data_IF_352815678691
#
_entry.id   IF_352815678691
#
_cell.length_a   1.000
_cell.length_b   1.000
_cell.length_c   1.000
_cell.angle_alpha   90.00
_cell.angle_beta   90.00
_cell.angle_gamma   90.00
#
_symmetry.space_group_name_H-M   'P 1'
#
loop_
_entity.id
_entity.type
_entity.pdbx_description
1 polymer ?
#
# COMPACT_ATOMS: atom_id res chain seq x y z
N UNK A 1 14.52 0.10 17.35
CA UNK A 1 12.95 0.28 17.51
C UNK A 1 12.05 -0.46 16.97
N UNK A 2 11.25 -0.92 18.36
CA UNK A 2 9.97 -1.30 17.43
C UNK A 2 8.73 -0.65 17.40
N UNK A 3 7.80 -0.40 16.36
CA UNK A 3 6.63 -0.21 16.21
C UNK A 3 5.27 -0.87 16.00
N UNK A 4 4.29 -0.84 16.46
CA UNK A 4 3.07 -1.37 15.79
C UNK A 4 1.95 0.03 15.70
N UNK A 5 1.33 -0.84 14.37
CA UNK A 5 0.58 0.00 13.76
C UNK A 5 -1.04 -0.35 13.59
N UNK A 6 -2.07 0.14 13.17
CA UNK A 6 -3.06 -0.18 13.34
C UNK A 6 -3.89 0.52 12.17
N UNK A 7 -4.33 0.30 10.94
CA UNK A 7 -4.68 1.01 9.70
C UNK A 7 -6.26 0.70 8.91
N UNK A 8 -6.91 1.51 8.82
CA UNK A 8 -8.02 1.34 8.02
C UNK A 8 -7.79 1.05 6.40
N UNK A 9 -6.27 1.05 6.00
CA UNK A 9 -6.58 0.75 4.61
C UNK A 9 -7.26 -0.06 3.85
N UNK A 10 -8.33 -0.28 3.54
CA UNK A 10 -8.93 -1.95 2.75
C UNK A 10 -8.69 -1.65 1.59
N UNK A 11 -8.17 -3.34 0.80
CA UNK A 11 -7.59 -3.26 -0.37
C UNK A 11 -9.12 -3.45 -1.10
N UNK A 12 -9.66 -2.66 -2.40
CA UNK A 12 -10.22 -2.78 -3.01
C UNK A 12 -9.83 -3.03 -4.66
N UNK A 13 -10.37 -3.04 -5.45
CA UNK A 13 -9.84 -2.77 -7.23
C UNK A 13 -11.54 -2.72 -7.77
N UNK A 14 -11.26 -2.21 -8.85
CA UNK A 14 -12.57 -1.46 -9.48
C UNK A 14 -12.55 -1.84 -11.47
N UNK A 15 -13.23 -3.28 -11.47
CA UNK A 15 -12.88 -3.57 -12.48
C UNK A 15 -14.13 -3.00 -13.65
N UNK A 16 -13.59 -2.42 -14.81
CA UNK A 16 -14.80 -1.97 -16.22
C UNK A 16 -14.77 -3.11 -16.98
N UNK A 17 -16.16 -3.31 -17.26
CA UNK A 17 -16.97 -4.28 -18.44
C UNK A 17 -16.94 -3.51 -19.63
N UNK A 18 -16.29 -3.78 -20.46
CA UNK A 18 -16.75 -3.29 -22.14
C UNK A 18 -17.61 -3.03 -21.96
N UNK A 19 -18.05 -1.79 -22.54
CA UNK A 19 -19.85 -2.21 -22.90
C UNK A 19 -20.88 -1.62 -21.88
N UNK A 20 -20.59 -1.58 -20.75
CA UNK A 20 -20.99 -1.10 -19.50
C UNK A 20 -20.94 0.03 -18.73
N UNK A 21 -21.92 0.83 -18.52
CA UNK A 21 -21.47 2.19 -17.81
C UNK A 21 -21.13 2.06 -15.86
N UNK A 22 -21.41 0.03 -15.56
CA UNK A 22 -21.45 0.11 -14.57
C UNK A 22 -19.80 -0.74 -13.94
N UNK A 23 -19.35 -0.19 -12.73
CA UNK A 23 -18.02 -0.16 -12.30
C UNK A 23 -18.90 -1.89 -11.23
N UNK A 24 -17.56 -2.61 -11.16
CA UNK A 24 -17.38 -4.21 -10.22
C UNK A 24 -16.59 -3.58 -9.21
N UNK A 25 -16.76 -3.21 -8.12
CA UNK A 25 -15.69 -3.16 -7.14
C UNK A 25 -15.82 -3.81 -6.14
N UNK A 26 -14.58 -4.88 -6.26
CA UNK A 26 -14.06 -5.87 -5.47
C UNK A 26 -13.79 -5.35 -4.04
N UNK A 27 -13.74 -5.97 -3.03
CA UNK A 27 -12.86 -5.65 -1.59
C UNK A 27 -13.36 -6.83 -0.86
N UNK A 28 -12.19 -6.46 0.41
CA UNK A 28 -11.86 -7.54 1.18
C UNK A 28 -12.93 -7.69 2.33
N UNK A 29 -13.28 -8.36 3.23
CA UNK A 29 -13.74 -8.73 4.45
C UNK A 29 -13.13 -7.93 5.51
N UNK A 30 -11.61 -7.86 5.52
CA UNK A 30 -10.82 -7.35 6.61
C UNK A 30 -11.00 -5.75 6.45
N UNK A 31 -11.50 -5.29 7.56
CA UNK A 31 -11.41 -3.37 8.01
C UNK A 31 -10.50 -2.98 8.42
N UNK A 32 -9.53 -4.25 9.37
CA UNK A 32 -8.39 -3.21 10.27
C UNK A 32 -6.86 -3.92 10.13
N UNK A 33 -6.23 -3.38 9.53
CA UNK A 33 -4.82 -4.33 9.38
C UNK A 33 -3.87 -3.93 10.79
N UNK A 34 -3.14 -5.13 10.81
CA UNK A 34 -2.07 -4.53 12.11
C UNK A 34 -0.57 -4.76 11.39
N UNK A 35 0.19 -3.95 11.96
CA UNK A 35 1.44 -3.98 11.74
C UNK A 35 2.63 -3.70 12.49
N UNK A 36 3.76 -4.96 12.29
CA UNK A 36 4.48 -4.79 13.19
C UNK A 36 5.67 -4.72 12.69
N UNK A 37 6.74 -3.13 12.84
CA UNK A 37 7.56 -2.95 12.65
C UNK A 37 9.04 -3.23 13.47
N UNK A 38 10.19 -3.29 12.48
CA UNK A 38 11.65 -3.57 13.19
C UNK A 38 12.31 -2.06 12.52
N UNK A 39 13.03 -0.94 13.00
CA UNK A 39 13.86 -0.47 12.68
C UNK A 39 15.03 -0.62 13.62
N UNK A 40 16.09 -0.62 12.37
CA UNK A 40 16.99 0.28 12.93
C UNK A 40 18.22 0.37 11.88
N UNK A 41 18.77 1.65 12.53
CA UNK A 41 19.74 2.59 11.70
C UNK A 41 18.90 2.74 10.51
N UNK A 42 19.60 2.67 9.05
CA UNK A 42 19.36 2.68 7.64
C UNK A 42 17.80 1.91 7.40
N UNK A 43 17.57 0.77 8.30
CA UNK A 43 16.71 -0.48 7.74
C UNK A 43 15.92 -0.48 8.44
N UNK A 44 14.41 -0.61 8.18
CA UNK A 44 13.15 -0.75 8.66
C UNK A 44 11.99 -2.15 7.60
N UNK A 45 11.84 -2.85 8.34
CA UNK A 45 11.39 -4.31 8.08
C UNK A 45 9.95 -4.37 8.79
N UNK A 46 9.25 -4.45 8.07
CA UNK A 46 7.22 -4.27 8.67
C UNK A 46 6.96 -5.58 8.09
N UNK A 47 6.07 -6.12 9.27
CA UNK A 47 5.32 -7.27 8.31
C UNK A 47 3.51 -6.66 8.56
N UNK A 48 2.83 -6.94 7.92
CA UNK A 48 1.53 -6.26 8.00
C UNK A 48 0.35 -7.53 7.57
N UNK A 49 -0.73 -7.82 8.48
CA UNK A 49 -1.64 -8.85 8.67
C UNK A 49 -2.68 -8.68 9.23
N UNK A 50 -4.08 -8.82 8.15
CA UNK A 50 -5.62 -8.64 9.28
C UNK A 50 -6.30 -9.62 10.50
N UNK A 51 -5.24 -9.58 11.12
CA UNK A 51 -5.40 -10.20 12.51
C UNK A 51 -7.50 -10.80 12.63
N UNK A 52 -7.51 -12.14 13.00
CA UNK A 52 -9.24 -12.55 13.35
C UNK A 52 -9.66 -12.64 14.27
N UNK A 53 -8.84 -12.05 15.20
CA UNK A 53 -9.57 -11.58 16.62
C UNK A 53 -10.18 -10.63 16.76
N UNK A 54 -9.50 -9.74 16.08
CA UNK A 54 -10.12 -8.21 15.59
C UNK A 54 -11.84 -8.21 14.99
N UNK A 55 -13.03 -8.07 15.61
CA UNK A 55 -14.30 -8.24 15.26
C UNK A 55 -14.42 -7.67 13.92
N UNK A 56 -14.02 -6.94 13.55
CA UNK A 56 -14.19 -6.48 11.95
C UNK A 56 -13.28 -7.22 10.83
N UNK A 57 -12.53 -8.34 11.37
CA UNK A 57 -11.76 -8.87 10.70
C UNK A 57 -12.25 -10.33 10.39
N UNK A 58 -13.21 -10.40 11.60
CA UNK A 58 -14.32 -12.31 11.38
C UNK A 58 -14.54 -12.24 10.26
N UNK A 59 -14.68 -13.71 9.94
CA UNK A 59 -15.68 -14.57 8.39
C UNK A 59 -16.67 -13.88 8.88
N UNK A 60 -17.62 -13.72 7.53
CA UNK A 60 -19.20 -12.83 7.67
C UNK A 60 -19.75 -13.59 6.52
N UNK A 61 -20.55 -14.62 6.77
CA UNK A 61 -21.17 -15.17 5.47
C UNK A 61 -21.62 -14.73 4.70
N UNK A 62 -22.15 -13.65 4.56
CA UNK A 62 -22.55 -12.42 3.60
C UNK A 62 -21.43 -12.16 2.60
N UNK A 63 -20.54 -11.77 2.94
CA UNK A 63 -19.40 -11.44 2.16
C UNK A 63 -17.99 -12.20 2.29
N UNK A 64 -18.15 -13.58 2.94
CA UNK A 64 -16.85 -14.30 2.82
C UNK A 64 -16.04 -13.93 3.64
N UNK A 65 -14.38 -15.08 3.27
CA UNK A 65 -13.61 -14.51 4.37
C UNK A 65 -12.58 -14.38 3.31
N UNK A 66 -11.72 -12.96 3.61
CA UNK A 66 -10.83 -12.56 3.18
C UNK A 66 -9.06 -13.06 4.64
N UNK A 67 -7.97 -12.88 3.57
CA UNK A 67 -6.91 -13.48 3.95
C UNK A 67 -5.86 -12.00 3.33
N UNK A 68 -4.93 -11.55 4.21
CA UNK A 68 -3.73 -10.23 4.34
C UNK A 68 -2.86 -10.25 4.46
N UNK A 69 -1.81 -9.91 3.40
CA UNK A 69 -0.21 -10.42 4.18
C UNK A 69 0.38 -9.18 3.29
N UNK A 70 0.96 -8.44 3.85
CA UNK A 70 2.32 -7.33 3.39
C UNK A 70 3.56 -7.78 4.20
N UNK A 71 5.12 -7.70 3.06
CA UNK A 71 6.29 -7.88 4.16
C UNK A 71 6.66 -5.99 3.33
N UNK A 72 7.24 -5.62 4.18
CA UNK A 72 7.74 -4.00 3.51
C UNK A 72 8.96 -3.98 3.87
N UNK A 73 9.80 -3.86 3.26
CA UNK A 73 11.13 -3.56 3.52
C UNK A 73 11.89 -2.32 3.29
N UNK A 74 12.40 -1.33 4.22
CA UNK A 74 13.18 -0.17 3.52
C UNK A 74 14.39 0.21 3.76
N UNK A 75 14.58 1.09 2.49
CA UNK A 75 16.54 1.31 3.25
C UNK A 75 16.62 3.06 2.89
N UNK A 76 16.87 3.70 4.15
CA UNK A 76 17.31 5.33 4.31
C UNK A 76 18.39 5.40 4.05
N UNK A 77 19.73 5.29 2.96
CA UNK A 77 20.74 5.98 3.10
C UNK A 77 20.90 7.12 2.38
N UNK A 78 21.37 7.92 3.33
CA UNK A 78 21.19 9.52 3.57
C UNK A 78 19.60 10.30 2.93
N UNK A 79 19.67 10.64 1.68
CA UNK A 79 18.40 11.03 1.43
C UNK A 79 17.58 10.41 0.14
N UNK A 80 18.23 9.42 0.22
CA UNK A 80 17.63 7.90 -0.77
C UNK A 80 16.47 7.30 0.61
N UNK A 81 15.13 7.00 -0.36
CA UNK A 81 14.31 6.21 0.47
C UNK A 81 14.59 4.98 -0.81
N UNK A 82 14.62 3.77 -0.24
CA UNK A 82 14.04 2.46 -1.24
C UNK A 82 13.21 1.90 -0.37
N UNK A 83 11.78 1.84 -0.86
CA UNK A 83 11.10 0.67 -0.69
C UNK A 83 11.01 -0.68 -1.42
N UNK A 84 10.75 -1.78 -0.57
CA UNK A 84 10.57 -2.87 -1.44
C UNK A 84 9.45 -3.54 -1.00
N UNK A 85 8.11 -4.52 -1.54
CA UNK A 85 7.09 -4.65 -0.57
C UNK A 85 7.10 -5.71 -1.54
N UNK A 86 6.10 -7.28 -0.78
CA UNK A 86 5.45 -7.90 -0.93
C UNK A 86 3.90 -8.18 -0.28
N UNK A 87 3.30 -7.84 -1.01
CA UNK A 87 1.59 -8.57 -0.64
C UNK A 87 0.75 -9.29 -1.30
N UNK A 88 0.00 -10.31 -0.51
CA UNK A 88 -0.62 -11.28 -0.98
C UNK A 88 -2.19 -11.08 -0.36
N UNK A 89 -3.26 -10.88 -1.12
CA UNK A 89 -4.57 -10.71 -0.64
C UNK A 89 -5.23 -11.64 -1.34
N UNK A 90 -5.93 -12.61 -0.41
CA UNK A 90 -7.13 -13.32 -0.81
C UNK A 90 -8.88 -13.13 -0.67
N UNK A 91 -9.47 -13.83 -1.33
CA UNK A 91 -10.64 -14.13 -1.05
C UNK A 91 -11.77 -12.70 -0.78
N UNK A 92 -12.45 -12.03 -1.95
CA UNK A 92 -12.91 -10.72 -2.31
C UNK A 92 -14.58 -11.00 -2.60
N UNK A 93 -15.18 -10.10 -2.31
CA UNK A 93 -16.48 -10.03 -2.58
C UNK A 93 -17.18 -8.53 -3.51
N UNK A 94 -17.64 -8.67 -3.93
CA UNK A 94 -18.36 -7.85 -4.88
C UNK A 94 -19.28 -6.50 -3.80
N UNK A 95 -18.61 -5.11 -3.55
CA UNK A 95 -18.99 -4.28 -2.59
C UNK A 95 -20.45 -3.41 -3.20
N UNK A 96 -20.01 -3.09 -4.31
CA UNK A 96 -21.38 -2.36 -4.81
C UNK A 96 -22.22 -2.87 -5.30
N UNK A 97 -22.79 -4.22 -5.20
CA UNK A 97 -24.06 -4.98 -5.05
C UNK A 97 -25.04 -4.01 -6.00
N UNK A 98 -25.73 -3.17 -4.62
CA UNK A 98 -26.97 -1.97 -5.19
C UNK A 98 -26.66 -1.62 -6.74
N UNK A 99 -25.44 -1.43 -7.08
CA UNK A 99 -25.48 -0.65 -8.15
C UNK A 99 -25.16 -1.84 -9.62
N UNK A 100 -25.46 -2.95 -9.29
CA UNK A 100 -25.52 -4.03 -10.21
C UNK A 100 -26.77 -5.62 -10.20
N UNK A 101 -27.75 -5.64 -9.36
CA UNK A 101 -28.42 -6.39 -8.95
C UNK A 101 -29.76 -5.23 -7.91
N UNK A 102 -30.97 -4.96 -8.79
CA UNK A 102 -31.90 -4.07 -8.72
C UNK A 102 -32.45 -5.11 -7.51
N UNK A 103 -32.94 -4.15 -6.03
CA UNK A 103 -33.49 -4.28 -4.89
C UNK A 103 -32.58 -5.57 -4.09
N UNK A 104 -31.26 -5.42 -4.13
CA UNK A 104 -30.20 -6.05 -3.03
C UNK A 104 -30.33 -5.26 -2.04
N UNK A 105 -30.30 -5.73 -0.67
CA UNK A 105 -30.23 -5.19 0.46
C UNK A 105 -29.00 -5.03 1.09
N UNK A 106 -28.37 -3.78 1.22
CA UNK A 106 -26.91 -3.87 1.89
C UNK A 106 -26.85 -4.66 3.30
N UNK A 107 -25.84 -5.51 3.52
CA UNK A 107 -25.75 -6.27 5.15
C UNK A 107 -26.96 -6.98 5.17
N UNK A 108 -27.54 -7.21 4.35
CA UNK A 108 -28.88 -8.29 4.23
C UNK A 108 -28.60 -9.38 3.47
N UNK A 109 -28.67 -8.81 2.27
CA UNK A 109 -28.15 -10.19 1.38
C UNK A 109 -26.82 -10.61 1.24
N UNK A 110 -26.78 -11.50 0.30
CA UNK A 110 -25.18 -12.19 0.25
C UNK A 110 -24.69 -11.48 -0.66
N UNK A 111 -23.33 -11.22 -0.52
CA UNK A 111 -22.48 -10.77 -1.67
C UNK A 111 -21.82 -11.70 -2.69
N UNK A 112 -21.79 -11.04 -4.01
CA UNK A 112 -21.08 -12.58 -4.96
C UNK A 112 -19.54 -12.23 -4.33
N UNK A 113 -19.16 -13.28 -4.28
CA UNK A 113 -17.82 -13.97 -3.73
C UNK A 113 -17.33 -14.67 -4.45
N UNK A 114 -15.79 -14.03 -3.93
CA UNK A 114 -14.86 -14.70 -4.98
C UNK A 114 -14.01 -15.53 -4.11
N UNK A 115 -13.92 -16.18 -3.41
CA UNK A 115 -12.88 -16.87 -2.52
C UNK A 115 -11.60 -17.47 -3.19
N UNK A 116 -11.81 -17.59 -4.08
CA UNK A 116 -9.95 -18.64 -4.72
C UNK A 116 -9.02 -17.12 -5.29
N UNK A 117 -10.07 -16.44 -5.70
CA UNK A 117 -9.62 -14.48 -6.22
C UNK A 117 -8.53 -14.25 -5.23
N UNK A 118 -7.05 -14.37 -5.79
CA UNK A 118 -5.83 -13.92 -5.32
C UNK A 118 -5.06 -12.87 -5.55
N UNK A 119 -4.94 -11.65 -5.21
CA UNK A 119 -4.03 -10.74 -5.94
C UNK A 119 -2.45 -10.63 -4.75
N UNK A 120 -1.45 -10.79 -5.47
CA UNK A 120 -0.03 -11.04 -5.63
C UNK A 120 0.61 -9.97 -5.90
N UNK A 121 1.20 -8.97 -5.33
CA UNK A 121 1.64 -7.78 -5.65
C UNK A 121 3.55 -7.47 -5.59
N UNK A 122 4.67 -7.69 -5.85
CA UNK A 122 6.10 -7.04 -6.02
C UNK A 122 6.10 -5.76 -6.30
N UNK A 123 6.46 -5.22 -5.24
CA UNK A 123 6.83 -3.41 -5.77
C UNK A 123 7.79 -2.73 -5.39
N UNK A 124 7.69 -1.26 -5.41
CA UNK A 124 8.92 -0.82 -4.47
C UNK A 124 8.62 0.62 -4.97
N UNK A 125 9.64 1.41 -4.52
CA UNK A 125 9.28 2.88 -4.63
C UNK A 125 10.79 3.53 -4.30
N UNK A 126 11.35 3.87 -5.34
CA UNK A 126 12.68 5.19 -4.65
C UNK A 126 12.50 6.55 -5.11
N UNK A 127 12.62 6.94 -3.91
CA UNK A 127 12.96 8.54 -3.43
C UNK A 127 13.59 9.45 -3.24
N UNK A 128 14.00 10.83 -3.23
CA UNK A 128 15.22 11.41 -3.07
C UNK A 128 14.86 12.46 -2.76
N UNK A 129 14.94 12.84 -1.41
CA UNK A 129 15.04 14.19 -0.94
C UNK A 129 15.73 14.93 -1.51
N UNK A 130 15.50 16.04 -1.96
CA UNK A 130 16.30 17.30 -2.49
C UNK A 130 16.71 17.95 -1.63
N UNK A 131 16.66 18.34 -0.26
CA UNK A 131 16.99 18.75 0.95
C UNK A 131 17.88 17.98 1.74
N UNK A 132 18.80 18.43 2.20
CA UNK A 132 19.88 17.64 3.19
C UNK A 132 19.56 17.48 4.49
N UNK A 133 18.57 18.45 5.46
CA UNK A 133 18.07 18.60 6.26
C UNK A 133 17.17 18.26 6.50
N UNK A 134 16.82 17.38 5.49
CA UNK A 134 14.98 17.14 5.51
C UNK A 134 14.86 15.34 5.75
N UNK A 135 14.12 14.88 7.39
CA UNK A 135 14.22 13.50 7.17
C UNK A 135 13.28 12.80 6.96
N UNK A 136 13.08 12.34 5.62
CA UNK A 136 12.32 11.23 4.69
C UNK A 136 11.48 10.19 6.25
N UNK A 137 12.69 9.47 6.51
CA UNK A 137 12.72 8.61 7.75
C UNK A 137 11.76 9.27 9.03
N UNK A 138 12.04 10.31 9.33
CA UNK A 138 11.12 11.02 10.35
C UNK A 138 9.39 11.14 9.74
N UNK A 139 8.75 10.89 8.87
CA UNK A 139 8.13 10.74 7.94
C UNK A 139 7.39 9.49 8.04
N UNK A 140 8.03 8.44 7.27
CA UNK A 140 7.57 6.88 6.72
C UNK A 140 8.09 5.97 7.85
N UNK A 141 8.80 6.07 8.59
CA UNK A 141 9.20 5.31 9.43
C UNK A 141 9.28 5.82 11.38
N UNK A 142 9.23 7.09 11.45
CA UNK A 142 9.35 8.11 12.91
C UNK A 142 10.54 7.40 13.53
N UNK A 143 11.91 6.80 12.57
CA UNK A 143 12.93 6.22 12.62
C UNK A 143 13.87 7.33 13.42
N UNK A 144 13.74 8.43 12.77
CA UNK A 144 14.32 9.41 13.16
C UNK A 144 13.51 10.70 13.81
N UNK A 145 14.30 11.46 14.57
CA UNK A 145 13.53 12.65 15.24
C UNK A 145 14.09 13.86 14.97
N UNK A 146 12.88 15.15 13.52
CA UNK A 146 13.42 15.91 12.73
C UNK A 146 13.31 16.74 14.41
N UNK A 147 14.81 17.59 14.13
CA UNK A 147 14.51 18.58 15.51
C UNK A 147 13.87 20.40 15.17
N UNK A 148 14.35 20.19 13.80
CA UNK A 148 13.99 21.48 13.29
C UNK A 148 13.08 21.35 11.79
N UNK A 149 12.05 22.31 11.74
CA UNK A 149 11.10 22.24 10.56
C UNK A 149 12.07 22.48 9.33
N UNK A 150 11.92 21.27 8.51
CA UNK A 150 11.74 21.59 7.23
C UNK A 150 11.29 21.29 6.26
N UNK A 151 11.60 21.59 4.99
CA UNK A 151 10.82 20.97 3.75
C UNK A 151 11.61 20.18 2.93
N UNK A 152 11.26 19.99 1.97
CA UNK A 152 11.73 19.25 0.57
C UNK A 152 10.91 18.31 -0.67
N UNK A 153 11.24 19.11 -2.23
CA UNK A 153 10.70 18.39 -2.82
C UNK A 153 11.46 17.23 -3.19
N UNK A 154 10.81 16.10 -3.57
CA UNK A 154 11.46 14.85 -2.90
C UNK A 154 10.84 14.07 -4.59
N UNK A 155 11.07 13.81 -6.00
CA UNK A 155 11.15 12.98 -7.11
C UNK A 155 11.22 11.64 -6.36
N UNK A 156 10.08 10.92 -7.00
CA UNK A 156 10.13 9.25 -6.55
C UNK A 156 9.64 8.52 -7.84
N UNK A 157 10.03 7.23 -7.85
CA UNK A 157 9.22 6.42 -8.92
C UNK A 157 8.84 5.56 -7.77
N UNK A 158 7.72 4.78 -8.56
CA UNK A 158 6.80 3.73 -7.85
C UNK A 158 6.60 2.76 -8.81
N UNK A 159 7.06 1.35 -8.76
CA UNK A 159 6.84 0.48 -9.29
C UNK A 159 6.37 -1.02 -8.84
N UNK A 160 5.45 -1.49 -9.33
CA UNK A 160 4.82 -2.83 -9.15
C UNK A 160 4.83 -3.64 -10.26
N UNK A 161 4.86 -5.24 -9.96
CA UNK A 161 3.99 -6.18 -10.90
C UNK A 161 3.25 -7.19 -9.69
N UNK A 162 1.97 -6.96 -10.73
CA UNK A 162 0.38 -7.53 -9.89
C UNK A 162 0.23 -8.65 -10.67
N UNK A 163 -0.09 -9.81 -9.29
CA UNK A 163 -0.70 -11.33 -10.33
C UNK A 163 -2.30 -11.39 -9.69
N UNK A 164 -3.27 -10.71 -10.83
CA UNK A 164 -4.57 -11.59 -10.77
C UNK A 164 -4.44 -13.23 -10.74
N UNK A 165 -4.87 -13.35 -9.97
CA UNK A 165 -5.42 -15.30 -10.45
C UNK A 165 -6.79 -15.48 -9.73
N UNK A 166 -7.61 -16.35 -10.05
CA UNK A 166 -9.01 -16.44 -9.62
C UNK A 166 -9.22 -18.26 -10.58
N UNK A 167 -10.24 -18.92 -9.90
CA UNK A 167 -10.71 -20.02 -10.57
C UNK A 167 -12.23 -20.21 -9.84
N UNK A 168 -13.16 -20.20 -11.33
CA UNK A 168 -14.51 -20.30 -11.07
C UNK A 168 -14.72 -21.23 -11.79
N UNK A 169 -15.57 -22.11 -10.85
CA UNK A 169 -16.11 -23.79 -11.73
C UNK A 169 -14.73 -24.21 -12.64
N UNK A 170 -13.94 -24.93 -12.18
CA UNK A 170 -12.94 -25.17 -12.49
C UNK A 170 -12.13 -24.36 -13.93
N UNK A 171 -12.34 -22.93 -14.48
CA UNK A 171 -11.75 -22.49 -14.99
C UNK A 171 -11.12 -21.04 -14.47
N UNK A 172 -9.95 -21.79 -14.69
CA UNK A 172 -8.45 -20.61 -13.98
C UNK A 172 -8.65 -18.97 -14.88
N UNK A 173 -8.52 -18.15 -14.37
CA UNK A 173 -8.10 -16.70 -15.25
C UNK A 173 -6.92 -16.43 -14.41
N UNK A 174 -5.98 -15.84 -15.13
CA UNK A 174 -5.13 -15.45 -14.80
C UNK A 174 -4.63 -13.58 -15.64
N UNK A 175 -4.28 -12.59 -14.94
CA UNK A 175 -3.81 -10.75 -15.09
C UNK A 175 -3.20 -10.75 -14.32
N UNK A 176 -2.20 -10.39 -15.19
CA UNK A 176 -0.51 -9.34 -14.67
C UNK A 176 -0.50 -8.23 -15.16
N UNK A 177 0.15 -7.43 -14.58
CA UNK A 177 0.32 -6.05 -14.58
C UNK A 177 1.29 -5.18 -13.91
N UNK A 178 2.25 -4.34 -14.45
CA UNK A 178 3.30 -4.05 -14.57
C UNK A 178 2.69 -2.00 -14.20
N UNK A 179 2.81 -2.12 -13.58
CA UNK A 179 2.69 -0.21 -13.24
C UNK A 179 3.80 0.45 -13.02
N UNK A 180 4.22 1.68 -13.18
CA UNK A 180 5.42 2.33 -13.20
C UNK A 180 4.77 3.58 -13.50
N UNK A 181 5.35 4.69 -12.12
CA UNK A 181 5.21 5.77 -12.46
C UNK A 181 6.04 6.73 -12.02
N UNK A 182 6.48 7.42 -11.86
CA UNK A 182 6.81 9.06 -11.91
C UNK A 182 6.68 10.37 -11.54
N UNK A 183 6.94 10.69 -9.95
CA UNK A 183 6.31 11.43 -9.80
C UNK A 183 7.16 12.77 -8.43
N UNK A 184 6.41 13.73 -8.42
CA UNK A 184 7.01 14.94 -7.74
C UNK A 184 6.22 14.90 -6.21
N UNK A 185 6.57 14.88 -5.40
CA UNK A 185 6.11 15.46 -3.64
C UNK A 185 6.87 16.34 -3.48
N UNK A 186 6.24 17.20 -2.86
CA UNK A 186 6.92 17.96 -1.74
C UNK A 186 6.09 17.85 -0.25
N UNK A 187 7.15 17.56 0.39
CA UNK A 187 6.80 17.04 1.66
C UNK A 187 7.41 18.20 3.11
N UNK A 188 6.92 18.29 3.78
CA UNK A 188 7.03 19.43 4.90
C UNK A 188 7.03 18.73 6.50
N UNK A 189 8.06 18.95 7.37
CA UNK A 189 7.76 18.95 8.86
C UNK A 189 7.87 19.71 9.64
N UNK A 190 6.70 20.00 9.86
CA UNK A 190 6.75 21.30 10.91
C UNK A 190 6.59 20.83 12.42
N UNK A 191 8.04 21.42 12.60
CA UNK A 191 8.33 20.54 14.42
C UNK A 191 8.16 22.05 15.38
N UNK A 192 7.04 21.64 16.78
CA UNK A 192 6.74 22.06 17.85
C UNK A 192 7.25 21.84 18.93
N UNK A 193 7.66 22.63 19.63
CA UNK A 193 8.54 22.59 21.13
C UNK A 193 9.27 21.17 21.15
N UNK A 194 10.27 20.87 19.66
CA UNK A 194 10.89 19.67 19.19
C UNK A 194 10.75 18.58 19.48
N UNK A 195 9.19 18.21 20.04
CA UNK A 195 8.45 16.91 19.89
C UNK A 195 7.54 16.70 19.34
N UNK A 196 6.91 17.12 18.90
CA UNK A 196 5.43 17.28 18.07
C UNK A 196 5.75 17.45 16.76
N UNK A 197 5.83 16.77 15.68
CA UNK A 197 5.56 17.02 14.33
C UNK A 197 4.83 17.10 13.28
N UNK A 198 3.89 17.51 12.82
CA UNK A 198 3.04 17.86 12.28
C UNK A 198 3.52 18.15 10.50
N UNK A 199 3.46 16.75 9.40
CA UNK A 199 3.67 16.50 8.11
C UNK A 199 3.16 16.35 7.08
N UNK A 200 2.61 17.58 6.66
CA UNK A 200 1.94 17.49 5.24
C UNK A 200 2.64 17.41 4.28
N UNK A 201 1.81 16.60 3.31
CA UNK A 201 2.61 16.75 1.87
C UNK A 201 1.31 16.38 1.23
N UNK A 202 1.87 16.86 -0.33
CA UNK A 202 1.12 16.81 -1.52
C UNK A 202 2.48 16.51 -2.71
N UNK A 203 1.71 15.58 -3.47
CA UNK A 203 2.05 14.50 -5.05
C UNK A 203 1.48 14.72 -5.92
N UNK A 204 2.26 15.06 -7.26
CA UNK A 204 1.55 14.43 -8.56
C UNK A 204 2.59 13.76 -9.25
N UNK A 205 1.82 13.17 -10.31
CA UNK A 205 2.81 12.53 -11.51
C UNK A 205 1.94 11.68 -12.34
N UNK A 206 3.10 10.93 -13.21
CA UNK A 206 2.72 10.18 -14.24
C UNK A 206 3.31 9.04 -14.22
N UNK A 207 2.60 8.06 -15.21
CA UNK A 207 2.99 6.32 -15.22
C UNK A 207 2.13 6.22 -16.13
N UNK A 208 2.64 4.35 -16.55
CA UNK A 208 1.72 3.44 -17.46
C UNK A 208 1.57 2.24 -16.59
N UNK A 209 0.07 2.04 -16.45
CA UNK A 209 -0.14 0.78 -16.60
C UNK A 209 -0.45 -0.63 -17.75
N UNK A 210 0.58 -1.39 -17.33
CA UNK A 210 0.29 -2.57 -18.33
C UNK A 210 -0.60 -3.62 -18.22
N UNK A 211 -1.15 -4.36 -18.97
CA UNK A 211 -1.90 -5.19 -18.16
C UNK A 211 -2.02 -6.40 -19.39
N UNK A 212 -1.66 -7.51 -18.91
CA UNK A 212 -2.32 -9.14 -19.66
C UNK A 212 -3.14 -9.85 -19.25
N UNK A 213 -4.00 -9.93 -19.99
CA UNK A 213 -4.82 -11.00 -19.32
C UNK A 213 -4.89 -12.81 -19.63
N UNK A 214 -4.87 -13.49 -19.39
CA UNK A 214 -5.30 -14.65 -20.27
C UNK A 214 -6.62 -15.88 -19.06
N UNK A 215 -7.24 -16.34 -20.12
CA UNK A 215 -7.92 -17.30 -19.30
C UNK A 215 -7.38 -18.85 -19.30
N UNK A 216 -7.86 -20.00 -18.89
CA UNK A 216 -7.57 -21.26 -19.28
C UNK A 216 -8.97 -21.84 -18.99
N UNK A 217 -9.40 -22.64 -19.76
CA UNK A 217 -10.91 -23.66 -20.07
C UNK A 217 -10.35 -24.74 -19.06
N UNK A 218 -11.86 -25.49 -18.85
CA UNK A 218 -11.35 -26.97 -17.39
C UNK A 218 -10.58 -27.68 -18.46
N UNK A 219 -10.61 -28.24 -20.26
CA UNK A 219 -9.88 -29.19 -20.78
C UNK A 219 -8.28 -28.48 -20.57
N UNK A 220 -8.07 -27.51 -19.96
CA UNK A 220 -6.35 -27.16 -20.01
C UNK A 220 -6.45 -26.19 -21.13
N UNK A 221 -7.29 -25.61 -22.31
CA UNK A 221 -7.13 -25.19 -23.15
C UNK A 221 -7.02 -23.57 -22.85
N UNK A 222 -5.74 -22.61 -23.30
CA UNK A 222 -5.12 -21.45 -23.12
C UNK A 222 -6.28 -20.81 -23.84
N UNK A 223 -7.31 -19.53 -23.46
CA UNK A 223 -7.48 -18.43 -24.41
C UNK A 223 -6.40 -17.43 -25.22
N UNK A 224 -6.93 -16.58 -25.20
CA UNK A 224 -6.56 -15.95 -26.28
C UNK A 224 -5.65 -14.92 -25.41
N UNK A 225 -4.64 -14.26 -25.17
CA UNK A 225 -3.75 -13.55 -24.63
C UNK A 225 -4.23 -11.89 -25.06
N UNK A 226 -4.98 -10.97 -23.86
CA UNK A 226 -5.56 -9.89 -24.07
C UNK A 226 -4.08 -8.81 -23.68
N UNK A 227 -3.81 -7.55 -24.18
CA UNK A 227 -2.66 -7.01 -23.63
C UNK A 227 -3.44 -5.40 -23.87
N UNK A 228 -3.65 -4.68 -22.77
CA UNK A 228 -3.94 -3.58 -22.45
C UNK A 228 -2.66 -2.35 -21.99
N UNK A 229 -2.79 -1.26 -22.11
CA UNK A 229 -2.06 -0.29 -22.04
C UNK A 229 -2.54 1.10 -21.54
N UNK A 230 -2.52 1.48 -20.58
CA UNK A 230 -2.98 2.74 -19.85
C UNK A 230 -1.80 3.51 -19.57
N UNK A 231 -2.18 5.37 -19.53
CA UNK A 231 -1.94 5.98 -19.01
C UNK A 231 -1.90 6.46 -17.84
N UNK A 232 -1.44 6.66 -16.79
CA UNK A 232 -1.62 7.10 -15.57
C UNK A 232 -1.45 8.26 -15.41
N UNK A 233 -2.67 9.24 -14.83
CA UNK A 233 -1.98 10.37 -13.47
C UNK A 233 -2.43 10.17 -12.52
N UNK A 234 -1.55 10.22 -11.48
CA UNK A 234 -1.34 9.80 -10.00
C UNK A 234 -1.50 11.42 -9.32
N UNK A 235 -2.32 11.53 -8.37
CA UNK A 235 -2.22 12.55 -7.20
C UNK A 235 -2.25 11.53 -5.50
N UNK A 236 -1.48 12.51 -4.82
CA UNK A 236 -0.93 11.94 -3.58
C UNK A 236 -1.12 13.05 -2.91
N UNK A 237 -1.82 12.55 -1.64
CA UNK A 237 -1.92 14.06 0.04
C UNK A 237 -2.16 13.29 1.10
N UNK A 238 -1.28 14.00 2.13
CA UNK A 238 -1.24 13.24 3.46
C UNK A 238 -0.99 14.31 4.81
N UNK A 239 -1.55 13.81 5.95
CA UNK A 239 -0.94 14.52 7.04
C UNK A 239 -0.32 13.65 8.00
N UNK A 240 0.50 13.74 8.27
CA UNK A 240 1.19 13.22 9.78
C UNK A 240 1.24 13.82 10.92
N UNK A 241 0.77 13.19 11.87
CA UNK A 241 0.98 14.16 13.08
C UNK A 241 1.60 12.79 14.31
N UNK A 242 2.63 13.28 14.62
CA UNK A 242 3.53 12.55 15.82
C UNK A 242 3.98 13.46 16.70
N UNK A 243 4.47 12.48 17.77
CA UNK A 243 4.56 12.50 19.29
C UNK A 243 5.69 11.99 19.58
N UNK A 244 7.34 12.89 19.91
CA UNK A 244 8.15 11.73 20.12
C UNK A 244 9.27 12.17 21.47
N UNK A 245 9.36 11.87 22.21
CA UNK A 245 10.41 11.16 23.61
C UNK A 245 11.77 10.25 22.98
N UNK A 246 12.27 10.71 24.27
CA UNK A 246 13.93 9.59 23.90
C UNK A 246 13.21 8.07 24.00
N UNK A 247 12.13 7.82 24.13
CA UNK A 247 11.57 6.26 24.45
C UNK A 247 10.69 5.84 23.73
N UNK A 248 9.66 6.73 23.84
CA UNK A 248 8.18 6.67 23.28
C UNK A 248 8.14 7.48 22.16
N UNK A 249 7.00 6.75 21.50
CA UNK A 249 6.82 7.75 20.16
C UNK A 249 5.25 7.37 19.94
N UNK A 250 4.38 8.00 19.56
CA UNK A 250 3.16 7.75 19.04
C UNK A 250 2.43 8.54 18.21
N UNK A 251 1.24 8.61 17.21
CA UNK A 251 0.79 9.48 16.32
C UNK A 251 0.26 8.90 15.17
N UNK A 252 -0.57 9.87 14.25
CA UNK A 252 -1.48 8.83 13.39
C UNK A 252 -1.12 9.54 12.24
N UNK A 253 -1.44 9.00 10.73
CA UNK A 253 -1.37 9.71 9.62
C UNK A 253 -3.03 9.47 8.81
N UNK A 254 -3.23 10.48 8.22
CA UNK A 254 -4.17 10.36 7.15
C UNK A 254 -3.58 10.72 5.43
N UNK A 255 -4.20 9.70 4.91
CA UNK A 255 -3.92 9.43 3.61
C UNK A 255 -4.78 9.82 2.62
N UNK A 256 -4.52 10.23 1.10
CA UNK A 256 -5.35 10.10 0.16
C UNK A 256 -4.74 10.25 -1.17
N UNK A 257 -5.28 9.14 -1.92
CA UNK A 257 -4.68 9.04 -3.15
C UNK A 257 -5.86 8.87 -3.94
N UNK A 258 -5.29 9.22 -5.31
CA UNK A 258 -6.25 9.29 -6.66
C UNK A 258 -5.38 9.14 -8.18
N UNK A 259 -5.90 8.25 -8.71
CA UNK A 259 -5.46 7.49 -9.66
C UNK A 259 -6.26 7.36 -10.77
N UNK A 260 -6.43 8.17 -11.65
CA UNK A 260 -6.96 8.47 -13.30
C UNK A 260 -6.17 7.66 -14.68
N UNK A 261 -7.27 7.30 -15.00
CA UNK A 261 -6.62 6.30 -16.23
C UNK A 261 -7.20 6.76 -17.58
N UNK A 262 -6.36 6.66 -18.30
CA UNK A 262 -6.76 6.77 -20.06
C UNK A 262 -6.94 5.70 -20.41
N UNK A 263 -8.66 5.54 -20.67
CA UNK A 263 -8.98 4.27 -21.66
C UNK A 263 -8.63 4.55 -23.01
N UNK A 264 -8.55 3.93 -24.13
CA UNK A 264 -9.58 4.49 -25.51
C UNK A 264 -10.37 4.61 -25.86
N UNK A 265 -11.03 5.84 -26.23
CA UNK A 265 -12.55 5.76 -26.02
C UNK A 265 -12.95 6.89 -25.21
N UNK A 266 -12.27 7.85 -24.65
CA UNK A 266 -12.91 8.89 -24.19
C UNK A 266 -13.47 8.10 -22.19
N UNK A 267 -13.45 7.18 -22.14
CA UNK A 267 -13.36 7.04 -20.61
C UNK A 267 -12.20 7.22 -19.41
N UNK A 268 -12.37 8.23 -18.91
CA UNK A 268 -11.85 8.21 -17.46
C UNK A 268 -11.91 7.01 -16.19
N UNK A 269 -10.82 6.61 -15.99
CA UNK A 269 -11.18 5.52 -14.66
C UNK A 269 -10.85 6.37 -13.50
N UNK A 270 -11.59 6.53 -12.54
CA UNK A 270 -11.17 7.48 -11.33
C UNK A 270 -10.72 6.34 -10.26
N UNK A 271 -9.90 5.96 -9.19
CA UNK A 271 -10.01 5.39 -8.10
C UNK A 271 -9.26 6.37 -7.13
N UNK A 272 -9.69 6.37 -5.89
CA UNK A 272 -9.58 6.86 -5.11
C UNK A 272 -9.53 6.28 -3.82
N UNK A 273 -8.79 6.44 -3.18
CA UNK A 273 -8.99 5.97 -1.72
C UNK A 273 -8.57 6.98 -0.76
N UNK A 274 -8.57 6.89 0.67
CA UNK A 274 -8.45 7.36 1.43
C UNK A 274 -8.74 6.45 3.20
N UNK A 275 -7.76 6.86 3.79
CA UNK A 275 -7.11 6.57 4.74
C UNK A 275 -6.38 6.67 6.20
N UNK A 276 -6.82 5.84 7.32
CA UNK A 276 -6.21 6.16 8.43
C UNK A 276 -5.64 5.42 9.13
N UNK A 277 -4.23 5.66 9.94
CA UNK A 277 -3.44 4.74 10.16
C UNK A 277 -2.83 5.30 11.78
N UNK A 278 -2.90 5.20 13.16
CA UNK A 278 -2.82 4.95 14.47
C UNK A 278 -0.89 3.87 14.64
N UNK A 279 -0.42 4.59 15.84
CA UNK A 279 1.27 3.82 15.66
C UNK A 279 1.32 4.32 16.99
N UNK A 280 2.01 3.36 17.71
CA UNK A 280 2.86 3.32 18.75
C UNK A 280 4.17 2.76 18.81
N UNK A 281 5.43 3.20 19.35
CA UNK A 281 6.61 2.71 19.33
C UNK A 281 7.45 2.99 20.33
N UNK A 282 8.62 1.86 20.40
CA UNK A 282 9.57 2.30 21.21
C UNK A 282 11.12 2.20 20.79
N UNK A 283 11.33 3.00 21.76
CA UNK A 283 13.20 2.66 21.33
C UNK A 283 14.34 2.45 21.98
N UNK A 284 14.85 1.63 22.22
CA UNK A 284 15.20 0.20 23.01
C UNK A 284 16.65 0.10 22.69
N UNK A 285 18.24 0.09 23.32
CA UNK A 285 19.18 -0.40 22.71
C UNK A 285 19.70 -1.61 22.33
N UNK A 286 19.50 -1.22 21.22
CA UNK A 286 20.26 -2.61 20.07
C UNK A 286 20.71 -4.03 20.83
N UNK A 287 19.90 -5.25 20.61
CA UNK A 287 21.00 -6.05 20.97
C UNK A 287 22.01 -6.46 20.66
N UNK A 288 23.45 -6.88 21.45
CA UNK A 288 24.83 -6.93 20.72
C UNK A 288 25.36 -7.62 19.47
N UNK A 289 24.27 -8.61 19.57
CA UNK A 289 24.34 -9.29 18.31
C UNK A 289 23.71 -8.14 16.90
N UNK A 290 23.16 -7.78 17.03
CA UNK A 290 22.33 -6.81 16.02
C UNK A 290 23.52 -6.06 16.07
N UNK A 291 24.01 -5.51 16.65
CA UNK A 291 25.28 -4.31 16.54
C UNK A 291 26.17 -4.65 15.94
N UNK A 292 26.53 -6.07 16.12
CA UNK A 292 27.77 -6.53 15.75
C UNK A 292 27.45 -6.66 14.21
N UNK A 293 26.39 -7.59 13.82
CA UNK A 293 26.18 -8.42 12.34
C UNK A 293 26.01 -7.04 11.43
N UNK A 294 25.52 -5.91 12.10
CA UNK A 294 25.42 -4.93 11.50
C UNK A 294 26.61 -3.69 10.53
N UNK A 295 27.71 -3.96 12.24
CA UNK A 295 28.75 -3.12 11.91
C UNK A 295 29.90 -3.91 11.12
N UNK A 296 29.95 -5.36 11.04
CA UNK A 296 30.13 -6.11 10.36
C UNK A 296 30.02 -5.92 8.44
N UNK A 297 29.00 -5.91 8.40
CA UNK A 297 27.61 -5.39 7.09
C UNK A 297 28.16 -4.28 6.85
N UNK A 298 28.26 -3.32 7.14
CA UNK A 298 28.85 -1.83 6.89
C UNK A 298 30.41 -1.66 6.81
N UNK A 299 31.07 -2.58 7.34
CA UNK A 299 32.90 -2.65 6.83
C UNK A 299 32.29 -2.98 5.55
N UNK A 300 31.76 -3.89 4.77
CA UNK A 300 31.74 -4.76 3.88
C UNK A 300 30.81 -3.78 2.58
N UNK A 301 30.08 -3.39 2.58
CA UNK A 301 28.77 -2.23 2.28
C UNK A 301 28.70 -0.87 3.31
N UNK A 302 29.64 0.01 2.29
CA UNK A 302 30.15 1.58 3.45
C UNK A 302 28.44 2.23 3.16
N UNK A 303 27.67 1.88 2.16
CA UNK A 303 26.74 2.87 2.23
C UNK A 303 25.31 2.19 3.12
N UNK A 304 25.86 1.50 4.11
CA UNK A 304 24.83 0.99 5.23
C UNK A 304 25.34 1.59 6.35
#
# INVERSE_FOLDING_TARGET
>A
MIRATADTNIESYTFYTEGSQKETVLSINNKIKTSVSVDYRIISATLSFAPKFISSNKYNPLKGNSAYTDFTVRFFPERLTQTLYYKNVKGFYVENMQDILPGWQKNKDVYIQFPDLRVQTFGGSTAYALNKDFSVKSIYTQGEWQKNSRGSWTPFLDYDYTIFSNTIAGQKSKETQINIGANMGYFYNWVIAGKVNIAPYIAAGLGGKFSSFRDTLEDGTKGMRENTQYLTVRFGSGLHIGYNTDRFLFGGKMIFNANAYSQKENYTVENSNYFGLVYVGYRFAPPKVVKSNYDKLQKKIPIL
#
